data_IF_281319783612
#
_entry.id   IF_281319783612
#
_cell.length_a   1.000
_cell.length_b   1.000
_cell.length_c   1.000
_cell.angle_alpha   90.00
_cell.angle_beta   90.00
_cell.angle_gamma   90.00
#
_symmetry.space_group_name_H-M   'P 1'
#
loop_
_entity.id
_entity.type
_entity.pdbx_description
1 polymer ?
#
# COMPACT_ATOMS: atom_id res chain seq x y z
N UNK A 1 25.68 12.56 -16.23
CA UNK A 1 25.27 12.47 -17.07
C UNK A 1 25.07 10.72 -17.67
N UNK A 2 25.67 10.34 -18.33
CA UNK A 2 25.39 9.38 -19.45
C UNK A 2 25.61 7.87 -18.26
N UNK A 3 26.58 7.94 -17.37
CA UNK A 3 26.90 6.71 -16.61
C UNK A 3 25.80 6.62 -15.37
N UNK A 4 25.62 8.21 -14.52
CA UNK A 4 24.22 7.93 -13.59
C UNK A 4 23.07 7.36 -14.22
N UNK A 5 22.56 7.88 -15.57
CA UNK A 5 21.35 7.07 -16.19
C UNK A 5 21.75 5.40 -16.54
N UNK A 6 22.51 4.93 -16.56
CA UNK A 6 23.09 3.73 -16.97
C UNK A 6 22.97 2.60 -15.23
N UNK A 7 23.05 3.42 -14.36
CA UNK A 7 23.80 3.09 -13.07
C UNK A 7 22.56 3.04 -12.66
N UNK A 8 21.12 3.68 -12.88
CA UNK A 8 19.81 3.93 -12.69
C UNK A 8 19.17 2.83 -13.34
N UNK A 9 19.10 2.65 -14.49
CA UNK A 9 18.42 1.73 -14.92
C UNK A 9 19.27 0.19 -14.72
N UNK A 10 20.36 0.23 -13.97
CA UNK A 10 21.03 -0.97 -14.08
C UNK A 10 20.48 -1.35 -12.00
N UNK A 11 19.89 -0.13 -11.20
CA UNK A 11 19.66 -0.20 -10.29
C UNK A 11 18.34 -0.75 -10.16
N UNK A 12 17.14 -0.29 -10.92
CA UNK A 12 15.98 -0.70 -11.11
C UNK A 12 15.77 -2.09 -11.70
N UNK A 13 16.56 -2.47 -12.16
CA UNK A 13 16.81 -3.99 -12.41
C UNK A 13 17.24 -4.96 -11.77
N UNK A 14 18.18 -4.33 -10.70
CA UNK A 14 18.50 -5.21 -10.22
C UNK A 14 17.20 -4.96 -8.61
N UNK A 15 16.41 -3.99 -8.55
CA UNK A 15 15.72 -4.29 -7.45
C UNK A 15 14.32 -4.90 -7.55
N UNK A 16 14.08 -5.08 -9.19
CA UNK A 16 13.11 -6.33 -10.01
C UNK A 16 13.72 -7.59 -9.54
N UNK A 17 14.94 -7.68 -9.16
CA UNK A 17 15.79 -9.33 -9.78
C UNK A 17 16.06 -9.81 -7.99
N UNK A 18 15.84 -8.96 -7.10
CA UNK A 18 16.38 -8.84 -5.66
C UNK A 18 14.87 -9.38 -5.09
N UNK A 19 13.69 -8.11 -5.58
CA UNK A 19 12.42 -8.58 -5.22
C UNK A 19 11.86 -10.28 -5.36
N UNK A 20 12.33 -10.39 -6.91
CA UNK A 20 11.70 -11.69 -7.44
C UNK A 20 12.68 -12.87 -6.26
N UNK A 21 13.92 -12.29 -6.30
CA UNK A 21 15.10 -13.58 -5.57
C UNK A 21 14.44 -13.81 -4.05
N UNK A 22 13.88 -12.87 -4.14
CA UNK A 22 13.26 -12.56 -2.41
C UNK A 22 11.77 -13.22 -1.94
N UNK A 23 11.45 -13.09 -3.15
CA UNK A 23 9.29 -13.97 -3.07
C UNK A 23 9.61 -15.52 -3.26
N UNK A 24 10.94 -16.22 -3.82
CA UNK A 24 11.11 -17.57 -3.94
C UNK A 24 11.89 -18.63 -2.76
N UNK A 25 12.52 -17.08 -1.84
CA UNK A 25 13.50 -17.76 -0.56
C UNK A 25 13.60 -16.44 0.27
N UNK A 26 13.51 -16.65 1.10
CA UNK A 26 13.77 -15.33 2.45
C UNK A 26 14.68 -15.79 3.46
N UNK A 27 15.31 -17.34 3.25
CA UNK A 27 16.58 -17.77 4.46
C UNK A 27 17.15 -16.50 5.01
N UNK A 28 17.76 -15.78 4.27
CA UNK A 28 19.18 -14.95 4.95
C UNK A 28 18.32 -13.81 5.84
N UNK A 29 16.47 -13.39 5.38
CA UNK A 29 15.86 -12.29 6.38
C UNK A 29 15.65 -13.42 7.38
N UNK A 30 14.78 -14.90 7.87
CA UNK A 30 14.88 -15.79 8.42
C UNK A 30 16.40 -15.89 9.10
N UNK A 31 17.41 -15.72 8.97
CA UNK A 31 18.27 -15.97 9.80
C UNK A 31 18.96 -14.53 10.70
N UNK A 32 18.76 -13.72 9.82
CA UNK A 32 19.20 -12.49 10.72
C UNK A 32 18.15 -12.68 12.00
N UNK A 33 16.62 -12.66 11.55
CA UNK A 33 15.33 -12.52 12.62
C UNK A 33 15.51 -13.01 13.36
N UNK A 34 16.48 -14.69 13.11
CA UNK A 34 16.65 -15.34 14.55
C UNK A 34 17.80 -14.68 15.22
N UNK A 35 18.75 -14.33 14.53
CA UNK A 35 19.99 -13.37 15.61
C UNK A 35 19.59 -12.81 16.46
N UNK A 36 18.03 -11.41 15.79
CA UNK A 36 17.82 -10.08 16.62
C UNK A 36 17.10 -10.74 17.09
N UNK A 37 15.75 -11.35 17.28
CA UNK A 37 15.02 -11.57 18.06
C UNK A 37 14.91 -12.62 19.11
N UNK A 38 14.39 -12.10 20.21
CA UNK A 38 13.66 -13.68 20.77
C UNK A 38 12.81 -14.78 20.61
N UNK A 39 13.03 -16.21 21.08
CA UNK A 39 11.89 -16.91 20.15
C UNK A 39 10.63 -16.46 20.26
N UNK A 40 9.91 -16.06 21.34
CA UNK A 40 8.52 -15.28 21.27
C UNK A 40 8.09 -13.78 20.19
N UNK A 41 9.59 -13.54 19.71
CA UNK A 41 8.80 -12.64 18.71
C UNK A 41 9.77 -13.15 16.95
N UNK A 42 10.25 -14.38 16.66
CA UNK A 42 10.53 -14.93 15.90
C UNK A 42 9.46 -14.90 14.82
N UNK A 43 10.02 -14.50 13.65
CA UNK A 43 8.58 -14.93 12.41
C UNK A 43 8.49 -16.46 12.13
N UNK A 44 7.49 -16.66 11.92
CA UNK A 44 6.80 -17.52 12.41
C UNK A 44 7.41 -18.86 10.57
N UNK A 45 7.20 -19.87 10.22
CA UNK A 45 8.10 -20.45 9.18
C UNK A 45 7.08 -20.45 7.97
N UNK A 46 6.23 -19.99 7.98
CA UNK A 46 5.01 -19.94 6.63
C UNK A 46 4.57 -18.44 6.03
N UNK A 47 5.84 -17.51 7.08
CA UNK A 47 6.00 -16.16 6.69
C UNK A 47 6.76 -15.62 5.89
N UNK A 48 6.45 -15.28 4.44
CA UNK A 48 7.15 -14.80 3.66
C UNK A 48 7.85 -14.01 3.28
N UNK A 49 7.60 -13.00 4.60
CA UNK A 49 8.35 -11.87 4.63
C UNK A 49 10.04 -11.86 4.26
N UNK A 50 10.74 -11.04 3.48
CA UNK A 50 11.84 -10.40 3.28
C UNK A 50 12.31 -9.45 3.34
N UNK A 51 13.49 -8.36 3.57
CA UNK A 51 14.10 -7.33 3.34
C UNK A 51 13.53 -6.70 2.64
N UNK A 52 12.95 -6.74 1.43
CA UNK A 52 12.35 -5.94 0.20
C UNK A 52 10.81 -6.85 0.52
N UNK A 53 10.49 -8.33 -0.27
CA UNK A 53 9.88 -8.71 0.02
C UNK A 53 8.06 -8.68 0.59
N UNK A 54 6.87 -8.16 0.23
CA UNK A 54 6.09 -7.81 1.66
C UNK A 54 6.37 -6.65 2.43
N UNK A 55 7.31 -6.66 2.51
CA UNK A 55 7.77 -5.18 3.46
C UNK A 55 7.21 -4.24 3.29
N UNK A 56 6.64 -3.09 4.25
CA UNK A 56 6.67 -2.19 4.37
C UNK A 56 7.41 -1.17 3.94
N UNK A 57 7.41 -0.21 3.09
CA UNK A 57 7.87 0.93 2.84
C UNK A 57 9.28 1.40 3.72
N UNK A 58 8.86 1.60 5.09
CA UNK A 58 9.95 2.19 5.34
C UNK A 58 10.71 1.41 6.22
N UNK A 59 10.82 0.24 6.29
CA UNK A 59 11.53 -0.75 6.31
C UNK A 59 12.51 -1.27 5.07
N UNK A 60 11.47 -1.10 4.11
CA UNK A 60 12.41 -1.35 2.64
C UNK A 60 13.25 -0.22 2.46
N UNK A 61 12.93 0.90 3.29
CA UNK A 61 13.98 2.13 2.59
C UNK A 61 15.39 1.86 3.47
N UNK A 62 14.91 1.80 4.60
CA UNK A 62 15.89 1.36 5.38
C UNK A 62 16.96 0.40 5.53
N UNK A 63 16.80 -1.10 4.74
CA UNK A 63 17.35 -2.23 4.64
C UNK A 63 18.07 -1.93 2.95
N UNK A 64 17.21 -1.15 2.41
CA UNK A 64 18.10 -0.93 0.92
C UNK A 64 19.33 -0.19 1.03
N UNK A 65 18.86 1.22 2.08
CA UNK A 65 19.83 2.12 2.15
C UNK A 65 20.80 1.30 3.50
N UNK A 66 20.86 0.88 4.10
CA UNK A 66 21.60 0.22 4.64
C UNK A 66 22.71 -0.99 3.64
N UNK A 67 21.65 -1.66 2.37
CA UNK A 67 22.71 -2.50 1.51
C UNK A 67 23.89 -1.53 0.93
N UNK A 68 23.30 -0.31 0.43
CA UNK A 68 23.72 0.08 -0.15
C UNK A 68 25.18 0.71 0.46
N UNK A 69 24.95 1.34 1.81
CA UNK A 69 26.09 1.71 2.61
C UNK A 69 27.15 0.70 2.54
N UNK A 70 26.95 -0.24 2.68
CA UNK A 70 27.81 -1.72 3.11
C UNK A 70 28.66 -1.52 1.72
N UNK A 71 27.71 -1.44 0.76
CA UNK A 71 28.79 -2.02 -0.68
C UNK A 71 29.07 -0.12 -0.91
N UNK A 72 28.76 0.99 -0.68
CA UNK A 72 29.73 1.82 -0.73
C UNK A 72 31.19 1.54 -0.21
N UNK A 73 30.85 1.19 1.74
CA UNK A 73 32.02 0.81 2.14
C UNK A 73 33.02 -0.28 1.59
N UNK A 74 32.49 -1.03 0.97
CA UNK A 74 33.38 -1.93 0.05
C UNK A 74 33.71 -1.70 -1.24
N UNK A 75 33.00 -0.59 -2.27
CA UNK A 75 33.60 -0.29 -3.49
C UNK A 75 34.79 0.72 -3.14
N UNK A 76 34.27 1.70 -2.12
CA UNK A 76 35.44 2.82 -1.46
C UNK A 76 37.23 2.20 -1.13
N UNK A 77 37.05 1.16 -0.81
CA UNK A 77 38.18 -0.10 -0.47
C UNK A 77 38.78 -0.54 -1.52
N UNK A 78 37.95 -1.05 -2.56
CA UNK A 78 38.51 -1.52 -3.93
C UNK A 78 38.96 -0.27 -4.48
N UNK A 79 38.15 1.01 -4.86
CA UNK A 79 38.48 1.94 -5.67
C UNK A 79 38.24 3.35 -5.19
N UNK A 80 39.85 3.67 -5.03
CA UNK A 80 39.53 5.50 -4.75
C UNK A 80 39.05 6.49 -5.51
N UNK A 81 37.65 6.51 -5.52
CA UNK A 81 36.75 6.79 -6.37
C UNK A 81 36.46 8.56 -5.47
N UNK A 82 37.41 9.32 -5.89
CA UNK A 82 37.00 11.01 -5.15
C UNK A 82 35.63 11.72 -5.62
N UNK A 83 35.21 11.89 -6.75
CA UNK A 83 33.91 12.66 -6.97
C UNK A 83 32.54 12.03 -7.61
N UNK A 84 31.60 12.51 -7.63
CA UNK A 84 30.11 11.94 -7.68
C UNK A 84 29.36 10.64 -6.77
N UNK A 85 30.46 10.46 -6.14
CA UNK A 85 30.01 9.28 -5.28
C UNK A 85 28.29 9.40 -4.44
N UNK A 86 27.51 10.56 -3.79
CA UNK A 86 26.55 10.67 -3.26
C UNK A 86 25.56 10.60 -4.27
N UNK A 87 25.72 10.67 -5.82
CA UNK A 87 24.39 11.27 -6.28
C UNK A 87 24.39 9.65 -7.06
N UNK A 88 25.39 9.00 -7.24
CA UNK A 88 25.37 7.57 -7.98
C UNK A 88 24.43 6.84 -6.98
N UNK A 89 25.31 6.96 -5.51
CA UNK A 89 24.24 5.94 -4.65
C UNK A 89 22.90 6.62 -4.28
N UNK A 90 22.56 7.87 -4.43
CA UNK A 90 21.05 8.08 -4.24
C UNK A 90 20.45 7.95 -5.25
N UNK A 91 20.54 7.78 -6.42
CA UNK A 91 20.02 7.74 -8.09
C UNK A 91 20.26 6.05 -8.18
N UNK A 92 20.77 5.10 -7.46
CA UNK A 92 21.18 3.85 -6.89
C UNK A 92 19.79 3.22 -6.03
N UNK A 93 19.84 3.77 -4.83
CA UNK A 93 18.72 3.46 -4.10
C UNK A 93 17.54 3.91 -4.62
N UNK A 94 17.18 4.96 -5.01
CA UNK A 94 16.03 5.02 -5.47
C UNK A 94 15.51 4.37 -6.35
N UNK A 95 16.41 4.33 -7.76
CA UNK A 95 16.30 3.17 -8.80
C UNK A 95 15.65 1.90 -7.96
N UNK A 96 16.79 1.23 -7.29
CA UNK A 96 16.45 0.15 -6.56
C UNK A 96 14.95 0.23 -5.71
N UNK A 97 14.56 1.08 -5.13
CA UNK A 97 13.05 1.51 -4.26
C UNK A 97 11.69 1.15 -5.64
N UNK A 98 12.32 2.28 -6.70
CA UNK A 98 11.51 1.81 -8.01
C UNK A 98 11.06 0.23 -8.40
N UNK A 99 12.25 -0.51 -8.62
CA UNK A 99 12.43 -1.72 -9.21
C UNK A 99 11.58 -2.27 -8.58
N UNK A 100 11.87 -2.56 -7.05
CA UNK A 100 11.03 -3.43 -5.98
C UNK A 100 9.57 -3.15 -6.20
N UNK A 101 9.02 -1.90 -6.28
CA UNK A 101 7.57 -1.69 -6.31
C UNK A 101 7.27 -2.36 -7.75
N UNK A 102 7.61 -1.89 -9.14
CA UNK A 102 7.56 -2.11 -10.09
C UNK A 102 7.60 -3.62 -9.92
N UNK A 103 8.26 -4.66 -9.77
CA UNK A 103 8.29 -5.86 -9.37
C UNK A 103 7.10 -6.33 -8.74
N UNK A 104 6.63 -5.56 -7.35
CA UNK A 104 6.03 -6.15 -6.59
C UNK A 104 4.10 -5.61 -7.47
N UNK A 105 4.22 -4.82 -8.25
CA UNK A 105 3.22 -5.09 -8.78
C UNK A 105 2.98 -5.36 -10.04
N UNK A 106 3.77 -6.40 -10.42
CA UNK A 106 3.96 -7.17 -11.81
C UNK A 106 3.88 -8.58 -11.06
N UNK A 107 3.89 -9.01 -10.22
CA UNK A 107 4.36 -10.33 -9.31
C UNK A 107 3.00 -10.37 -8.34
N UNK A 108 2.30 -9.15 -7.91
CA UNK A 108 0.63 -8.97 -7.59
C UNK A 108 -0.36 -9.21 -8.61
N UNK A 109 -0.19 -8.74 -10.30
CA UNK A 109 -0.83 -8.60 -11.14
C UNK A 109 -0.76 -10.02 -11.84
N UNK A 110 0.00 -10.49 -11.74
CA UNK A 110 0.46 -12.38 -11.48
C UNK A 110 -0.38 -13.02 -11.01
N UNK A 111 -0.61 -12.84 -9.61
CA UNK A 111 -1.19 -13.78 -9.03
C UNK A 111 -2.66 -13.36 -8.69
N UNK A 112 -3.46 -12.13 -9.41
CA UNK A 112 -4.95 -11.77 -9.21
C UNK A 112 -5.15 -12.51 -10.71
N UNK A 113 -4.34 -12.67 -11.49
CA UNK A 113 -4.42 -13.15 -13.15
C UNK A 113 -4.94 -14.61 -12.82
N UNK A 114 -4.21 -15.45 -11.76
CA UNK A 114 -4.31 -16.63 -12.08
C UNK A 114 -6.41 -17.15 -11.81
N UNK A 115 -6.26 -17.97 -13.12
CA UNK A 115 -7.72 -17.92 -13.33
C UNK A 115 -8.91 -18.53 -11.73
N UNK A 116 -8.07 -18.96 -10.69
CA UNK A 116 -8.61 -19.34 -9.55
C UNK A 116 -9.08 -17.93 -8.36
N UNK A 117 -8.27 -17.34 -8.75
CA UNK A 117 -8.75 -15.96 -8.14
C UNK A 117 -9.83 -15.31 -8.66
N UNK A 118 -9.52 -14.94 -10.31
CA UNK A 118 -10.66 -14.54 -11.37
C UNK A 118 -12.06 -15.50 -11.16
N UNK A 119 -11.86 -16.54 -10.63
CA UNK A 119 -13.72 -17.06 -10.88
C UNK A 119 -13.98 -17.05 -9.39
N UNK A 120 -13.13 -17.27 -8.38
CA UNK A 120 -13.19 -16.84 -6.72
C UNK A 120 -14.20 -15.32 -6.49
N UNK A 121 -13.49 -14.35 -7.44
CA UNK A 121 -13.86 -12.90 -7.20
C UNK A 121 -15.46 -12.59 -8.21
N UNK A 122 -15.66 -13.47 -8.98
CA UNK A 122 -16.55 -13.53 -9.84
C UNK A 122 -17.73 -13.73 -9.42
N UNK A 123 -17.29 -15.35 -8.97
CA UNK A 123 -18.84 -15.88 -8.06
C UNK A 123 -19.18 -14.98 -6.63
N UNK A 124 -18.02 -14.40 -6.16
CA UNK A 124 -18.39 -13.18 -5.08
C UNK A 124 -19.54 -12.47 -5.58
N UNK A 125 -18.94 -11.91 -6.98
CA UNK A 125 -19.26 -10.57 -7.61
C UNK A 125 -21.05 -11.04 -8.16
N UNK A 126 -21.38 -11.86 -8.40
CA UNK A 126 -22.35 -12.84 -9.07
C UNK A 126 -23.19 -12.39 -7.89
N UNK A 127 -22.86 -13.47 -7.00
CA UNK A 127 -23.51 -14.10 -5.90
C UNK A 127 -23.56 -12.33 -4.90
N UNK A 128 -23.07 -11.61 -4.61
CA UNK A 128 -23.52 -9.95 -4.40
C UNK A 128 -24.47 -9.04 -5.43
N UNK A 129 -24.40 -9.59 -6.19
CA UNK A 129 -25.45 -9.13 -7.62
C UNK A 129 -26.58 -9.97 -7.44
N UNK A 130 -26.61 -10.55 -7.49
CA UNK A 130 -28.24 -11.72 -7.04
C UNK A 130 -28.64 -11.24 -5.23
N UNK A 131 -27.81 -11.39 -4.49
CA UNK A 131 -28.17 -10.94 -3.64
C UNK A 131 -28.96 -9.43 -3.40
N UNK A 132 -28.38 -8.46 -3.69
CA UNK A 132 -28.53 -7.35 -4.18
C UNK A 132 -29.96 -7.12 -5.05
N UNK A 133 -30.56 -8.14 -6.19
CA UNK A 133 -31.22 -7.76 -7.24
C UNK A 133 -32.26 -8.25 -6.09
N UNK A 134 -32.20 -9.56 -5.79
CA UNK A 134 -33.05 -10.01 -4.57
C UNK A 134 -33.80 -9.47 -3.52
N UNK A 135 -32.81 -8.37 -3.19
CA UNK A 135 -33.18 -7.91 -2.06
C UNK A 135 -34.41 -5.97 -3.01
N UNK A 136 -33.77 -5.58 -3.92
CA UNK A 136 -34.37 -4.85 -4.60
C UNK A 136 -36.11 -5.44 -5.18
N UNK A 137 -35.56 -6.94 -5.48
CA UNK A 137 -37.17 -7.34 -5.91
C UNK A 137 -38.26 -7.63 -5.00
N UNK A 138 -37.65 -7.88 -3.54
CA UNK A 138 -38.53 -7.61 -2.17
C UNK A 138 -38.15 -6.73 -1.60
N UNK A 139 -38.09 -5.28 -2.11
CA UNK A 139 -38.37 -3.86 -2.16
C UNK A 139 -39.41 -3.48 -2.57
N UNK A 140 -39.69 -4.01 -3.96
CA UNK A 140 -40.52 -3.92 -4.95
C UNK A 140 -42.28 -4.72 -4.89
N UNK A 141 -41.89 -5.94 -4.42
CA UNK A 141 -43.01 -6.84 -4.40
C UNK A 141 -44.15 -6.75 -3.25
N UNK A 142 -42.94 -5.30 -1.88
CA UNK A 142 -43.59 -5.27 -0.60
C UNK A 142 -44.55 -3.57 -0.74
N UNK A 143 -44.31 -3.40 -1.92
CA UNK A 143 -44.59 -1.82 -2.24
C UNK A 143 -46.11 -2.34 -3.00
N UNK A 144 -47.14 -2.66 -2.65
CA UNK A 144 -48.48 -2.65 -3.34
C UNK A 144 -49.75 -2.78 -2.51
N UNK A 145 -50.00 -1.91 -1.43
CA UNK A 145 -50.78 -1.15 -0.82
C UNK A 145 -50.26 0.34 -0.02
N UNK A 146 -51.11 1.15 -0.71
CA UNK A 146 -51.10 2.78 0.17
C UNK A 146 -51.03 4.09 -0.33
N UNK A 147 -51.84 4.42 -1.31
CA UNK A 147 -51.96 5.58 -1.43
C UNK A 147 -51.69 6.95 -1.55
N UNK A 148 -51.41 7.39 -2.44
CA UNK A 148 -51.50 8.47 -3.31
C UNK A 148 -52.24 9.69 -1.98
N UNK A 149 -51.58 10.99 -2.02
CA UNK A 149 -52.07 12.52 -2.13
C UNK A 149 -50.44 13.30 -2.19
N UNK A 150 -50.32 13.91 -3.30
CA UNK A 150 -50.73 15.30 -2.96
C UNK A 150 -49.89 15.96 -2.47
N UNK A 151 -48.90 17.40 -2.72
CA UNK A 151 -48.76 18.32 -3.96
C UNK A 151 -47.50 19.37 -3.93
N UNK A 152 -47.28 19.65 -4.85
CA UNK A 152 -46.46 20.47 -5.31
C UNK A 152 -45.80 21.62 -3.94
N UNK A 153 -44.46 21.84 -4.42
CA UNK A 153 -43.71 23.03 -4.63
C UNK A 153 -42.66 23.50 -4.86
N UNK A 154 -42.44 23.51 -6.11
CA UNK A 154 -40.90 24.66 -6.79
C UNK A 154 -40.10 25.05 -6.07
N UNK A 155 -38.91 24.92 -6.73
CA UNK A 155 -37.63 25.45 -6.81
C UNK A 155 -37.30 26.60 -6.63
N UNK A 156 -35.89 27.29 -6.53
CA UNK A 156 -35.20 28.14 -5.49
C UNK A 156 -35.28 29.72 -6.44
N UNK A 157 -34.19 30.72 -5.64
CA UNK A 157 -33.31 31.09 -5.25
C UNK A 157 -33.40 32.13 -3.92
N UNK A 158 -32.49 32.20 -3.37
CA UNK A 158 -30.92 32.97 -3.19
C UNK A 158 -30.24 33.79 -1.84
N UNK A 159 -29.08 33.48 -1.66
CA UNK A 159 -27.87 33.67 -0.70
C UNK A 159 -28.00 34.85 0.47
N UNK A 160 -27.78 34.44 1.74
CA UNK A 160 -26.95 35.02 2.48
C UNK A 160 -26.76 34.88 3.84
N UNK A 161 -26.32 34.81 4.55
CA UNK A 161 -25.59 35.08 5.95
C UNK A 161 -25.57 33.69 6.84
N UNK A 162 -24.26 33.15 7.31
CA UNK A 162 -24.06 32.56 7.72
C UNK A 162 -24.56 33.03 9.61
N UNK A 163 -25.10 32.05 9.61
CA UNK A 163 -25.38 31.98 11.50
C UNK A 163 -24.33 31.09 12.73
N UNK A 164 -24.19 32.11 13.68
CA UNK A 164 -22.95 31.42 14.04
C UNK A 164 -23.41 30.18 14.87
N UNK A 165 -22.35 29.42 14.29
CA UNK A 165 -22.72 27.84 15.18
C UNK A 165 -22.12 28.06 16.37
N UNK A 166 -22.81 28.08 17.57
CA UNK A 166 -22.33 27.60 18.81
C UNK A 166 -21.00 26.88 19.35
N UNK A 167 -20.19 26.87 19.96
CA UNK A 167 -18.76 26.45 20.15
C UNK A 167 -19.18 25.10 20.79
N UNK A 168 -18.02 24.48 20.50
CA UNK A 168 -18.39 22.89 21.44
C UNK A 168 -17.62 22.98 22.77
N UNK A 169 -17.34 24.07 23.05
CA UNK A 169 -17.35 24.34 24.85
C UNK A 169 -18.66 24.72 25.26
N UNK A 170 -19.66 25.55 24.23
CA UNK A 170 -21.03 25.95 24.91
C UNK A 170 -21.80 24.69 24.70
N UNK A 171 -21.55 23.82 23.53
CA UNK A 171 -22.46 22.73 23.90
C UNK A 171 -22.04 21.50 24.88
N UNK A 172 -20.85 21.65 25.84
CA UNK A 172 -20.57 20.62 26.79
C UNK A 172 -21.06 21.34 28.05
N UNK A 173 -21.50 22.68 27.75
CA UNK A 173 -21.49 23.52 29.17
C UNK A 173 -23.02 23.31 29.44
N UNK A 174 -23.70 23.14 28.11
CA UNK A 174 -25.37 23.35 27.95
C UNK A 174 -25.74 21.30 28.54
N UNK A 175 -24.67 20.83 28.48
CA UNK A 175 -24.30 18.93 28.96
C UNK A 175 -24.18 19.08 30.19
N UNK A 176 -23.77 19.95 30.61
CA UNK A 176 -23.06 20.13 32.57
C UNK A 176 -22.00 19.21 32.66
N UNK A 177 -21.37 18.84 31.80
CA UNK A 177 -19.76 17.89 31.43
C UNK A 177 -18.87 19.32 31.98
N UNK A 178 -18.80 20.26 31.90
CA UNK A 178 -18.39 21.25 32.75
C UNK A 178 -18.93 22.31 33.26
N UNK A 179 -18.26 23.15 34.37
CA UNK A 179 -19.00 24.34 34.93
C UNK A 179 -18.54 25.61 34.19
#
# INVERSE_FOLDING_TARGET
>A
MTLEIIIFIAAILFGIVIYWSESKSNKIYRSLNRLTHTKALQMTLDNPKGFVYKQAFLMRLVYVTLLFVLAAIVVQFVTPLSGFFIQMFTSAIVGTLIGTYLASAVLFARDRSSKEHLTKVFDKSKKAAEAFTDDIKQQFESTDTTTAAAKDKAEPPTTTAKKPTKSARDRLKDKGMIK
#
